data_IF_109207923717
#
_entry.id   IF_109207923717
#
_cell.length_a   1.000
_cell.length_b   1.000
_cell.length_c   1.000
_cell.angle_alpha   90.00
_cell.angle_beta   90.00
_cell.angle_gamma   90.00
#
_symmetry.space_group_name_H-M   'P 1'
#
loop_
_entity.id
_entity.type
_entity.pdbx_description
1 polymer ?
#
# COMPACT_ATOMS: atom_id res chain seq x y z
N UNK A 1 -17.58 67.28 -2.12
CA UNK A 1 -16.79 65.98 -1.96
C UNK A 1 -15.28 65.63 -2.37
N UNK A 2 -14.36 65.66 -1.51
CA UNK A 2 -13.84 64.51 -1.50
C UNK A 2 -13.41 64.09 -2.47
N UNK A 3 -12.01 64.19 -2.75
CA UNK A 3 -10.65 63.97 -2.24
C UNK A 3 -9.98 62.32 -2.48
N UNK A 4 -8.99 62.37 -3.12
CA UNK A 4 -7.41 61.54 -3.12
C UNK A 4 -8.15 60.21 -3.75
N UNK A 5 -7.44 59.35 -4.69
CA UNK A 5 -6.32 58.94 -5.10
C UNK A 5 -5.68 58.12 -6.26
N UNK A 6 -4.42 58.91 -6.76
CA UNK A 6 -3.68 57.74 -7.26
C UNK A 6 -1.76 58.51 -7.39
N UNK A 7 -1.09 58.26 -6.48
CA UNK A 7 0.40 58.72 -6.69
C UNK A 7 0.80 57.54 -5.84
N UNK A 8 0.38 56.48 -5.48
CA UNK A 8 0.58 55.18 -4.67
C UNK A 8 1.48 54.13 -5.99
N UNK A 9 0.44 53.81 -6.97
CA UNK A 9 0.53 52.96 -7.96
C UNK A 9 1.84 53.55 -8.46
N UNK A 10 1.84 54.54 -9.50
CA UNK A 10 2.79 55.03 -10.04
C UNK A 10 4.48 54.27 -10.11
N UNK A 11 4.53 54.63 -8.19
CA UNK A 11 6.07 54.50 -7.65
C UNK A 11 5.98 53.23 -7.66
N UNK A 12 4.84 52.34 -7.47
CA UNK A 12 5.16 50.72 -7.09
C UNK A 12 6.01 50.23 -8.73
N UNK A 13 4.78 50.76 -10.09
CA UNK A 13 5.51 50.22 -10.93
C UNK A 13 6.23 50.61 -11.02
N UNK A 14 7.35 52.05 -10.56
CA UNK A 14 8.20 52.05 -11.16
C UNK A 14 9.80 51.22 -10.70
N UNK A 15 9.14 51.24 -9.42
CA UNK A 15 9.87 49.92 -8.97
C UNK A 15 10.49 48.81 -9.47
N UNK A 16 8.94 48.28 -9.70
CA UNK A 16 9.04 46.81 -10.16
C UNK A 16 9.58 46.88 -11.78
N UNK A 17 9.49 48.31 -12.54
CA UNK A 17 10.16 47.98 -13.70
C UNK A 17 11.79 48.21 -13.19
N UNK A 18 12.21 48.80 -12.29
CA UNK A 18 13.54 49.04 -11.60
C UNK A 18 14.33 47.41 -11.19
N UNK A 19 13.15 46.99 -10.67
CA UNK A 19 13.51 45.38 -10.36
C UNK A 19 13.71 44.35 -11.17
N UNK A 20 12.57 44.81 -12.73
CA UNK A 20 12.50 44.19 -13.83
C UNK A 20 14.12 44.38 -14.36
N UNK A 21 14.25 45.80 -15.11
CA UNK A 21 15.58 45.64 -14.94
C UNK A 21 17.27 45.62 -14.71
N UNK A 22 16.75 45.07 -13.19
CA UNK A 22 17.96 44.91 -12.49
C UNK A 22 17.62 43.01 -12.69
N UNK A 23 16.78 42.40 -12.56
CA UNK A 23 16.45 40.89 -12.82
C UNK A 23 16.99 40.50 -14.49
N UNK A 24 16.85 41.78 -15.75
CA UNK A 24 16.99 41.21 -16.73
C UNK A 24 18.18 41.24 -17.13
N UNK A 25 19.03 42.38 -16.47
CA UNK A 25 20.81 42.63 -16.45
C UNK A 25 21.09 41.49 -15.88
N UNK A 26 20.70 40.83 -15.08
CA UNK A 26 21.51 39.89 -14.35
C UNK A 26 20.98 38.26 -14.68
N UNK A 27 19.81 38.20 -15.28
CA UNK A 27 19.86 36.71 -16.91
C UNK A 27 21.05 37.56 -17.62
N UNK A 28 21.22 38.29 -18.36
CA UNK A 28 22.17 38.74 -19.12
C UNK A 28 23.08 38.18 -18.91
N UNK A 29 23.70 38.75 -17.76
CA UNK A 29 25.23 38.12 -17.57
C UNK A 29 25.12 36.36 -16.93
N UNK A 30 24.28 35.93 -17.43
CA UNK A 30 24.35 34.30 -17.14
C UNK A 30 24.70 34.18 -18.74
N UNK A 31 25.39 33.43 -18.90
CA UNK A 31 25.74 33.21 -20.54
C UNK A 31 24.90 31.55 -20.98
N UNK A 32 24.63 31.00 -20.14
CA UNK A 32 23.18 29.62 -20.49
C UNK A 32 22.38 29.86 -20.59
N UNK A 33 21.69 31.41 -20.68
CA UNK A 33 20.50 31.51 -20.48
C UNK A 33 20.41 32.17 -22.65
N UNK A 34 21.12 32.52 -22.47
CA UNK A 34 21.88 33.57 -23.89
C UNK A 34 21.90 32.01 -25.40
N UNK A 35 22.51 30.89 -24.32
CA UNK A 35 22.58 30.11 -25.54
C UNK A 35 21.25 29.17 -25.94
N UNK A 36 20.08 29.10 -24.87
CA UNK A 36 18.46 28.47 -25.31
C UNK A 36 18.10 29.41 -26.48
N UNK A 37 18.35 30.98 -26.13
CA UNK A 37 17.51 32.07 -26.88
C UNK A 37 18.44 32.19 -28.41
N UNK A 38 19.76 31.20 -28.06
CA UNK A 38 20.12 31.26 -29.62
C UNK A 38 20.50 29.74 -30.19
N UNK A 39 19.20 29.10 -29.39
CA UNK A 39 18.54 27.63 -30.79
C UNK A 39 17.54 28.11 -31.56
N UNK A 40 17.54 27.30 -32.93
CA UNK A 40 16.80 27.72 -34.42
C UNK A 40 15.33 28.00 -34.25
N UNK A 41 14.50 27.87 -33.28
CA UNK A 41 13.20 28.15 -32.45
C UNK A 41 13.12 29.65 -32.51
N UNK A 42 13.89 30.59 -31.81
CA UNK A 42 13.81 31.81 -31.95
C UNK A 42 14.15 32.76 -33.32
N UNK A 43 14.82 32.07 -34.02
CA UNK A 43 15.62 32.56 -35.35
C UNK A 43 14.97 32.97 -36.42
N UNK A 44 13.36 31.78 -36.45
CA UNK A 44 12.96 32.07 -37.83
C UNK A 44 11.50 32.57 -37.41
N UNK A 45 11.19 33.31 -35.97
CA UNK A 45 10.13 34.22 -35.76
C UNK A 45 10.56 35.72 -35.47
N UNK A 46 11.95 35.88 -35.73
CA UNK A 46 11.96 37.29 -36.04
C UNK A 46 12.06 37.77 -37.00
N UNK A 47 12.78 36.63 -38.62
CA UNK A 47 12.92 37.37 -40.16
C UNK A 47 11.39 37.45 -40.55
N UNK A 48 10.15 36.42 -40.36
CA UNK A 48 8.92 36.98 -40.77
C UNK A 48 8.13 36.73 -40.15
N UNK A 49 7.57 37.93 -39.31
CA UNK A 49 6.02 37.79 -38.25
C UNK A 49 5.29 37.38 -38.54
N UNK A 50 4.79 37.11 -39.97
CA UNK A 50 3.50 36.48 -40.76
C UNK A 50 3.56 34.76 -40.50
N UNK A 51 5.25 34.26 -40.72
CA UNK A 51 4.89 33.07 -40.96
C UNK A 51 5.27 32.46 -39.40
N UNK A 52 5.40 33.06 -37.94
CA UNK A 52 5.54 32.49 -36.58
C UNK A 52 3.60 32.85 -36.31
N UNK A 53 2.88 33.97 -37.02
CA UNK A 53 1.55 33.66 -36.75
C UNK A 53 1.15 32.75 -37.17
N UNK A 54 1.29 32.08 -38.68
CA UNK A 54 1.07 31.25 -39.19
C UNK A 54 0.69 29.92 -38.59
N UNK A 55 1.80 29.76 -38.12
CA UNK A 55 2.34 28.90 -37.36
C UNK A 55 1.61 28.41 -36.42
N UNK A 56 1.85 29.60 -35.46
CA UNK A 56 0.78 29.42 -33.75
C UNK A 56 -0.43 29.23 -33.95
N UNK A 57 -1.56 30.17 -35.18
CA UNK A 57 -2.71 30.06 -35.54
C UNK A 57 -3.13 28.30 -35.81
N UNK A 58 -1.93 27.82 -36.53
CA UNK A 58 -1.88 26.10 -37.09
C UNK A 58 -1.51 25.03 -36.45
N UNK A 59 -0.54 25.95 -35.33
CA UNK A 59 -0.31 24.82 -34.24
C UNK A 59 -1.71 25.08 -33.01
N UNK A 60 -2.41 26.27 -32.78
CA UNK A 60 -3.47 26.53 -31.78
C UNK A 60 -4.66 25.41 -32.90
N UNK A 61 -5.13 25.86 -33.77
CA UNK A 61 -6.02 25.12 -35.12
C UNK A 61 -5.87 23.57 -34.51
N UNK A 62 -4.40 23.05 -34.52
CA UNK A 62 -3.81 21.55 -34.88
C UNK A 62 -4.45 21.00 -32.41
N UNK A 63 -3.69 21.94 -32.16
CA UNK A 63 -3.43 21.88 -30.59
C UNK A 63 -4.74 21.38 -29.78
N UNK A 64 -5.89 21.86 -30.33
CA UNK A 64 -7.16 21.92 -29.73
C UNK A 64 -7.55 20.55 -30.08
N UNK A 65 -8.06 19.93 -31.31
CA UNK A 65 -8.00 18.81 -31.87
C UNK A 65 -7.24 17.79 -31.02
N UNK A 66 -6.17 18.24 -31.40
CA UNK A 66 -5.22 17.02 -30.67
C UNK A 66 -4.70 16.88 -29.11
N UNK A 67 -4.99 18.40 -28.68
CA UNK A 67 -4.95 18.04 -27.07
C UNK A 67 -6.44 17.63 -26.62
N UNK A 68 -7.78 17.81 -26.88
CA UNK A 68 -8.87 17.09 -26.54
C UNK A 68 -9.09 15.90 -27.07
N UNK A 69 -8.02 15.36 -28.25
CA UNK A 69 -8.08 13.77 -28.05
C UNK A 69 -7.10 13.32 -27.06
N UNK A 70 -6.26 14.04 -26.67
CA UNK A 70 -5.48 12.95 -25.40
C UNK A 70 -5.94 13.18 -23.65
N UNK A 71 -6.71 14.42 -23.72
CA UNK A 71 -8.12 14.68 -22.70
C UNK A 71 -8.55 13.46 -22.52
N UNK A 72 -9.24 12.66 -23.71
CA UNK A 72 -10.62 12.01 -23.83
C UNK A 72 -9.67 10.43 -23.91
N UNK A 73 -8.31 10.34 -24.29
CA UNK A 73 -7.63 9.43 -23.98
C UNK A 73 -7.36 8.80 -22.28
N UNK A 74 -6.59 10.47 -21.90
CA UNK A 74 -6.31 10.06 -20.60
C UNK A 74 -7.42 9.89 -19.66
N UNK A 75 -8.72 10.86 -20.17
CA UNK A 75 -9.66 10.04 -19.25
C UNK A 75 -10.21 9.06 -19.31
N UNK A 76 -10.72 8.34 -20.16
CA UNK A 76 -10.41 6.71 -20.90
C UNK A 76 -9.78 5.96 -20.43
N UNK A 77 -8.28 6.54 -19.85
CA UNK A 77 -7.50 5.30 -19.17
C UNK A 77 -7.93 5.61 -18.01
N UNK A 78 -7.98 6.57 -16.99
CA UNK A 78 -8.21 6.73 -15.94
C UNK A 78 -9.51 6.28 -15.38
N UNK A 79 -10.69 6.24 -16.41
CA UNK A 79 -11.86 5.79 -16.15
C UNK A 79 -11.77 3.88 -16.05
N UNK A 80 -10.84 3.09 -17.10
CA UNK A 80 -10.90 2.02 -17.69
C UNK A 80 -9.84 1.46 -15.68
N UNK A 81 -8.54 2.06 -15.81
CA UNK A 81 -8.14 2.20 -14.32
C UNK A 81 -8.87 1.58 -13.00
N UNK A 82 -9.85 2.90 -12.96
CA UNK A 82 -10.68 2.79 -11.77
C UNK A 82 -11.61 1.76 -11.73
N UNK A 83 -12.03 1.08 -13.18
CA UNK A 83 -13.14 -0.05 -13.57
C UNK A 83 -11.87 -1.01 -13.25
N UNK A 84 -11.04 -1.13 -13.69
CA UNK A 84 -10.06 -2.17 -12.90
C UNK A 84 -9.95 -2.70 -11.80
N UNK A 85 -9.61 -1.54 -10.87
CA UNK A 85 -9.56 -1.57 -9.29
C UNK A 85 -10.69 -2.00 -8.79
N UNK A 86 -11.83 -1.75 -9.59
CA UNK A 86 -13.12 -1.47 -9.09
C UNK A 86 -13.54 -3.53 -9.08
N UNK A 87 -13.34 -3.53 -10.64
CA UNK A 87 -13.32 -5.40 -10.99
C UNK A 87 -12.78 -6.28 -9.94
N UNK A 88 -11.25 -6.23 -9.83
CA UNK A 88 -10.34 -6.78 -9.34
C UNK A 88 -10.57 -6.59 -7.66
N UNK A 89 -11.11 -5.41 -7.09
CA UNK A 89 -11.42 -5.47 -5.49
C UNK A 89 -12.50 -6.23 -5.49
N UNK A 90 -14.13 -5.99 -6.31
CA UNK A 90 -14.75 -7.10 -6.49
C UNK A 90 -14.20 -8.57 -6.37
N UNK A 91 -13.35 -9.19 -6.95
CA UNK A 91 -12.83 -10.46 -7.27
C UNK A 91 -12.42 -11.08 -6.39
N UNK A 92 -11.83 -9.99 -5.70
CA UNK A 92 -10.77 -10.16 -4.48
C UNK A 92 -11.80 -10.25 -3.37
N UNK A 93 -12.69 -9.73 -2.73
CA UNK A 93 -13.52 -9.52 -2.21
C UNK A 93 -14.73 -10.94 -1.93
N UNK A 94 -15.06 -11.12 -3.59
CA UNK A 94 -16.06 -12.41 -3.52
C UNK A 94 -15.27 -13.23 -3.01
N UNK A 95 -13.55 -13.08 -3.78
CA UNK A 95 -13.45 -14.42 -3.64
C UNK A 95 -12.52 -15.04 -1.98
N UNK A 96 -12.48 -13.73 -1.08
CA UNK A 96 -12.24 -13.68 0.03
C UNK A 96 -13.42 -13.79 1.17
N UNK A 97 -14.35 -13.05 0.69
CA UNK A 97 -15.45 -13.47 1.22
C UNK A 97 -16.01 -15.21 1.26
N UNK A 98 -15.79 -15.68 0.26
CA UNK A 98 -15.62 -17.84 0.03
C UNK A 98 -14.93 -18.28 0.28
N UNK A 99 -13.96 -17.72 0.63
CA UNK A 99 -12.44 -18.17 1.31
C UNK A 99 -13.11 -17.99 2.88
N UNK A 100 -12.97 -17.13 3.49
CA UNK A 100 -13.30 -17.00 4.75
C UNK A 100 -14.64 -17.74 5.15
N UNK A 101 -15.76 -17.88 4.32
CA UNK A 101 -17.34 -18.56 4.20
C UNK A 101 -16.84 -20.12 4.53
N UNK A 102 -16.00 -20.56 3.64
CA UNK A 102 -15.10 -21.74 3.75
C UNK A 102 -14.99 -22.12 5.15
N UNK A 103 -13.81 -21.33 5.35
CA UNK A 103 -12.78 -21.67 6.82
C UNK A 103 -14.05 -21.53 7.62
N UNK A 104 -14.73 -20.61 8.15
CA UNK A 104 -15.10 -20.31 9.03
C UNK A 104 -16.59 -21.80 9.12
N UNK A 105 -17.16 -22.10 8.56
CA UNK A 105 -17.88 -23.47 8.00
C UNK A 105 -16.86 -24.28 8.71
N UNK A 106 -15.91 -25.05 8.00
CA UNK A 106 -15.06 -26.09 8.54
C UNK A 106 -14.35 -25.44 9.88
N UNK A 107 -14.31 -24.24 10.22
CA UNK A 107 -13.95 -23.87 11.74
C UNK A 107 -15.38 -24.45 12.98
N UNK A 108 -16.31 -24.22 12.28
CA UNK A 108 -17.68 -24.53 12.90
C UNK A 108 -17.91 -25.31 13.01
N UNK A 109 -18.08 -26.74 11.99
CA UNK A 109 -17.73 -28.01 11.90
C UNK A 109 -16.62 -28.48 12.73
N UNK A 110 -15.51 -27.93 12.84
CA UNK A 110 -14.11 -28.65 13.68
C UNK A 110 -14.53 -28.36 15.13
N UNK A 111 -14.87 -27.09 15.57
CA UNK A 111 -15.90 -26.68 16.78
C UNK A 111 -17.05 -28.03 16.88
N UNK A 112 -17.69 -28.37 16.68
CA UNK A 112 -18.62 -29.10 17.06
C UNK A 112 -18.04 -30.41 17.39
N UNK A 113 -17.56 -31.08 16.43
CA UNK A 113 -16.40 -32.38 16.26
C UNK A 113 -16.01 -32.12 17.35
N UNK A 114 -14.99 -31.59 17.77
CA UNK A 114 -13.66 -31.31 19.14
C UNK A 114 -14.55 -31.05 20.21
N UNK A 115 -16.14 -30.51 20.44
CA UNK A 115 -17.06 -30.51 21.83
C UNK A 115 -17.40 -31.17 21.75
N UNK A 116 -18.24 -31.91 20.64
CA UNK A 116 -18.91 -33.34 20.77
C UNK A 116 -17.73 -34.47 21.66
N UNK A 117 -16.64 -34.27 21.24
CA UNK A 117 -15.37 -35.67 21.27
C UNK A 117 -15.24 -35.25 22.80
N UNK A 118 -14.93 -34.11 23.16
CA UNK A 118 -14.86 -33.43 24.93
C UNK A 118 -15.62 -33.90 25.40
N UNK A 119 -16.86 -33.20 25.72
CA UNK A 119 -18.17 -33.39 26.01
C UNK A 119 -18.35 -35.52 26.35
N UNK A 120 -18.04 -35.90 25.06
CA UNK A 120 -18.69 -37.18 25.73
C UNK A 120 -17.31 -38.41 26.04
N UNK A 121 -16.08 -37.32 25.55
CA UNK A 121 -15.16 -38.43 26.66
C UNK A 121 -15.27 -37.86 28.40
N UNK A 122 -15.67 -36.96 28.49
CA UNK A 122 -16.31 -36.18 30.25
C UNK A 122 -17.50 -36.94 30.62
N UNK A 123 -18.74 -37.47 29.62
CA UNK A 123 -19.16 -38.21 30.01
C UNK A 123 -19.34 -39.68 30.03
N UNK A 124 -18.29 -40.40 29.43
CA UNK A 124 -17.72 -41.43 29.15
C UNK A 124 -17.00 -41.64 30.50
N UNK A 125 -15.98 -41.04 30.49
CA UNK A 125 -15.57 -40.50 31.58
C UNK A 125 -15.98 -41.07 33.07
N UNK A 126 -17.08 -40.11 33.33
CA UNK A 126 -17.79 -39.94 34.47
C UNK A 126 -18.46 -41.28 34.82
N UNK A 127 -19.14 -41.31 33.65
CA UNK A 127 -20.34 -42.80 33.54
C UNK A 127 -18.86 -43.68 33.93
N UNK A 128 -17.85 -44.22 33.24
CA UNK A 128 -16.83 -45.33 33.70
C UNK A 128 -16.64 -44.97 35.32
N UNK A 129 -16.40 -43.56 35.65
CA UNK A 129 -15.41 -43.45 37.02
C UNK A 129 -16.74 -43.56 38.32
N UNK A 130 -18.00 -43.44 37.36
CA UNK A 130 -19.51 -43.91 38.52
C UNK A 130 -19.31 -44.99 38.42
N UNK A 131 -19.52 -46.36 37.34
CA UNK A 131 -19.30 -47.46 37.33
C UNK A 131 -18.30 -47.97 37.91
N UNK A 132 -16.87 -47.71 38.26
CA UNK A 132 -15.67 -47.89 38.84
C UNK A 132 -15.40 -46.80 39.93
N UNK A 133 -15.83 -46.68 40.63
CA UNK A 133 -15.31 -46.71 42.21
C UNK A 133 -16.17 -47.21 43.07
N UNK A 134 -15.43 -48.36 43.87
CA UNK A 134 -14.19 -48.13 44.23
C UNK A 134 -13.03 -49.14 43.51
N UNK A 135 -11.78 -48.47 42.92
CA UNK A 135 -10.40 -49.45 42.80
C UNK A 135 -9.96 -49.88 41.39
N UNK A 136 -8.64 -49.72 40.82
CA UNK A 136 -7.18 -49.04 40.77
C UNK A 136 -6.98 -48.21 39.86
N UNK A 137 -7.38 -47.36 39.14
CA UNK A 137 -6.74 -46.81 37.69
C UNK A 137 -6.18 -45.58 37.79
N UNK A 138 -6.51 -44.93 39.31
CA UNK A 138 -4.96 -44.14 39.67
C UNK A 138 -3.89 -44.70 40.16
N UNK A 139 -3.80 -46.11 40.87
CA UNK A 139 -2.37 -46.92 40.84
C UNK A 139 -1.31 -47.15 39.44
N UNK A 140 -2.29 -46.91 38.08
CA UNK A 140 -1.45 -47.88 36.97
C UNK A 140 -1.14 -46.48 36.49
N UNK A 141 -1.62 -45.14 36.65
CA UNK A 141 -1.22 -43.94 36.08
C UNK A 141 0.03 -43.22 36.69
N UNK A 142 -0.34 -43.36 38.37
CA UNK A 142 0.98 -42.97 38.86
C UNK A 142 2.13 -43.98 39.20
N UNK A 143 1.87 -45.63 38.59
CA UNK A 143 2.49 -46.45 38.68
C UNK A 143 3.92 -46.27 37.34
N UNK A 144 2.98 -46.12 36.36
CA UNK A 144 4.15 -45.48 35.15
C UNK A 144 4.79 -44.38 35.14
N UNK A 145 4.00 -43.52 36.26
CA UNK A 145 5.05 -42.06 36.08
C UNK A 145 5.93 -42.00 37.32
N UNK A 146 5.65 -43.33 38.20
CA UNK A 146 7.26 -43.48 39.21
C UNK A 146 7.96 -44.42 38.46
N UNK A 147 7.69 -45.32 37.67
CA UNK A 147 8.23 -46.44 37.22
C UNK A 147 9.68 -45.37 35.97
N UNK A 148 8.56 -44.17 35.35
CA UNK A 148 9.62 -43.62 33.93
C UNK A 148 10.41 -43.15 34.70
N UNK A 149 10.41 -42.06 36.19
CA UNK A 149 10.90 -41.51 37.02
C UNK A 149 12.33 -42.25 37.58
N UNK A 150 11.81 -43.36 38.05
CA UNK A 150 13.18 -44.62 38.69
C UNK A 150 13.96 -45.04 37.30
N UNK A 151 13.50 -45.32 36.45
CA UNK A 151 14.09 -45.74 34.61
C UNK A 151 15.05 -44.39 34.74
N UNK A 152 14.45 -43.38 34.22
CA UNK A 152 15.73 -41.81 34.03
C UNK A 152 16.35 -41.96 35.25
N UNK A 153 16.43 -42.35 36.75
CA UNK A 153 17.21 -41.76 37.22
C UNK A 153 18.51 -43.47 37.16
N UNK A 154 17.99 -44.55 37.03
CA UNK A 154 19.14 -45.68 36.95
C UNK A 154 19.57 -45.27 35.07
N UNK A 155 18.98 -44.89 34.32
CA UNK A 155 19.94 -44.78 33.50
C UNK A 155 20.65 -43.39 33.23
N UNK A 156 20.53 -42.70 34.24
CA UNK A 156 21.69 -41.21 34.93
C UNK A 156 22.50 -41.93 35.70
N UNK A 157 22.14 -43.04 36.79
CA UNK A 157 23.25 -43.67 37.40
C UNK A 157 24.33 -44.73 36.24
N UNK A 158 23.66 -45.05 35.64
CA UNK A 158 25.01 -45.85 34.70
C UNK A 158 25.54 -45.31 33.37
N UNK A 159 25.31 -44.21 33.60
CA UNK A 159 25.85 -42.83 32.78
C UNK A 159 27.08 -42.59 33.03
N UNK A 160 27.21 -42.38 34.53
CA UNK A 160 28.37 -42.01 35.08
C UNK A 160 29.41 -42.86 35.63
N UNK A 161 29.11 -44.07 35.50
CA UNK A 161 29.85 -45.33 36.48
C UNK A 161 30.71 -45.81 34.81
N UNK A 162 30.36 -45.35 33.61
CA UNK A 162 31.11 -45.55 32.65
C UNK A 162 31.93 -44.76 31.98
N UNK A 163 32.57 -43.29 32.92
CA UNK A 163 33.34 -42.26 32.59
C UNK A 163 34.44 -42.49 33.43
N UNK A 164 34.41 -43.70 34.66
CA UNK A 164 35.54 -43.70 35.36
C UNK A 164 36.23 -45.07 35.10
N UNK A 165 36.28 -45.96 33.98
CA UNK A 165 36.98 -46.69 33.27
C UNK A 165 37.79 -45.98 32.68
#
# INVERSE_FOLDING_TARGET
>A
MAKEEPPSISKDLQELQRKLSLLIESIQNNSEVVALMKSPVGQYLDRHPFVALTLLVFAAMSAVPVGFFLLLVVLTFLVAFVGVILLEGLIISVGGLSLLCVLCGLGFVSLIISGTIIVSYMVVSSLVNYWFSPRPLVCYFMATGKLLGLWVHQLHSRQDEGRQK
#
